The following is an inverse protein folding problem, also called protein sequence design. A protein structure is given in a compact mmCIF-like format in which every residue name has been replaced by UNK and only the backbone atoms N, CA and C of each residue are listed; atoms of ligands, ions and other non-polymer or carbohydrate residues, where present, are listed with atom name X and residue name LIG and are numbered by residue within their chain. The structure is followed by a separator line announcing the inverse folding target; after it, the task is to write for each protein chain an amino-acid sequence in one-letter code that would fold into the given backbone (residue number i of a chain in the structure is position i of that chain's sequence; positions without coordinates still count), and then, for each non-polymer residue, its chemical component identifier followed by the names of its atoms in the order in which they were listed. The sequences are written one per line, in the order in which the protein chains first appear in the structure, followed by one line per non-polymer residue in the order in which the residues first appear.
data_IF_755974425079
#
_entry.id   IF_755974425079
#
_cell.length_a   1.000
_cell.length_b   1.000
_cell.length_c   1.000
_cell.angle_alpha   90.00
_cell.angle_beta   90.00
_cell.angle_gamma   90.00
#
_symmetry.space_group_name_H-M   'P 1'
#
loop_
_entity.id
_entity.type
_entity.pdbx_description
1 polymer ?
#
# COMPACT_ATOMS: atom_id res chain seq x y z
N UNK A 1 6.84 -25.71 -6.74
CA UNK A 1 5.92 -24.99 -7.04
C UNK A 1 5.67 -24.84 -4.98
N UNK A 2 6.49 -25.54 -4.25
CA UNK A 2 5.92 -25.34 -2.74
C UNK A 2 6.38 -24.05 -2.03
N UNK A 3 7.33 -23.05 -1.86
CA UNK A 3 7.71 -22.05 -1.46
C UNK A 3 6.80 -20.57 -1.83
N UNK A 4 6.59 -21.09 -2.97
CA UNK A 4 5.93 -19.99 -3.84
C UNK A 4 4.70 -19.69 -3.24
N UNK A 5 3.90 -21.14 -2.86
CA UNK A 5 2.40 -20.76 -1.97
C UNK A 5 2.39 -20.32 -0.64
N UNK A 6 3.41 -20.39 0.00
CA UNK A 6 3.39 -20.13 1.35
C UNK A 6 3.66 -18.37 1.28
N UNK A 7 4.18 -18.01 -0.07
CA UNK A 7 4.65 -16.25 0.08
C UNK A 7 2.62 -15.91 -0.31
N UNK A 8 2.25 -16.85 -1.53
CA UNK A 8 1.20 -16.27 -1.99
C UNK A 8 0.25 -15.93 -1.10
N UNK A 9 -0.10 -16.90 0.07
CA UNK A 9 -0.96 -17.94 1.07
C UNK A 9 -0.84 -16.66 2.36
N UNK A 10 0.52 -16.34 2.61
CA UNK A 10 0.85 -15.12 3.91
C UNK A 10 -0.05 -13.39 2.94
N UNK A 11 0.44 -13.59 1.87
CA UNK A 11 -0.10 -12.09 0.88
C UNK A 11 -1.49 -11.98 1.26
N UNK A 12 -2.08 -13.21 0.78
CA UNK A 12 -3.97 -12.98 1.27
C UNK A 12 -4.14 -12.85 2.18
N UNK A 13 -3.44 -13.62 3.58
CA UNK A 13 -4.10 -13.29 4.59
C UNK A 13 -4.12 -11.86 5.08
N UNK A 14 -2.93 -11.09 4.51
CA UNK A 14 -2.40 -9.59 5.32
C UNK A 14 -3.12 -9.01 4.71
N UNK A 15 -3.75 -9.04 3.16
CA UNK A 15 -4.52 -8.44 2.44
C UNK A 15 -5.86 -8.32 2.73
N UNK A 16 -6.67 -9.82 3.52
CA UNK A 16 -7.25 -9.78 3.91
C UNK A 16 -7.46 -8.91 5.21
N UNK A 17 -6.51 -9.21 5.93
CA UNK A 17 -6.50 -8.09 7.43
C UNK A 17 -6.22 -6.82 7.25
N UNK A 18 -5.74 -6.47 6.20
CA UNK A 18 -5.73 -4.66 5.55
C UNK A 18 -7.00 -4.65 5.67
N UNK A 19 -7.93 -5.07 4.48
CA UNK A 19 -9.32 -5.07 3.89
C UNK A 19 -10.27 -4.84 5.40
N UNK A 20 -9.89 -5.66 6.57
CA UNK A 20 -11.14 -5.74 7.53
C UNK A 20 -10.79 -4.92 8.45
N UNK A 21 -9.27 -4.07 8.74
CA UNK A 21 -9.04 -3.08 9.19
C UNK A 21 -9.46 -1.59 8.62
N UNK A 22 -9.07 -1.73 7.40
CA UNK A 22 -9.82 -0.57 6.61
C UNK A 22 -11.51 -0.17 6.68
N UNK A 23 -11.76 -1.55 7.02
CA UNK A 23 -13.55 -1.54 7.35
C UNK A 23 -13.72 -1.01 8.46
N UNK A 24 -12.98 -1.52 9.48
CA UNK A 24 -12.95 -1.13 10.84
C UNK A 24 -12.65 0.66 11.35
N UNK A 25 -11.64 0.74 10.79
CA UNK A 25 -11.18 2.02 10.87
C UNK A 25 -11.74 3.28 10.09
N UNK A 26 -12.42 2.96 9.02
CA UNK A 26 -12.54 3.56 7.55
C UNK A 26 -11.63 5.12 7.39
N UNK A 27 -10.33 5.01 7.47
CA UNK A 27 -9.89 5.88 7.11
C UNK A 27 -9.85 6.74 6.07
N UNK A 28 -9.92 7.86 6.40
CA UNK A 28 -10.05 9.38 4.91
C UNK A 28 -9.04 9.87 4.77
N UNK A 29 -8.59 10.29 3.79
CA UNK A 29 -7.04 11.47 3.71
C UNK A 29 -7.86 12.84 2.94
N UNK A 30 -6.65 13.72 3.96
CA UNK A 30 -7.38 14.93 3.56
C UNK A 30 -5.90 16.06 3.72
N UNK A 31 -5.74 16.76 2.50
CA UNK A 31 -4.23 17.44 2.48
C UNK A 31 -4.71 18.81 1.99
N UNK A 32 -4.05 19.74 2.69
CA UNK A 32 -4.25 21.15 2.50
C UNK A 32 -2.71 21.99 3.13
N UNK A 33 -2.82 22.62 1.54
CA UNK A 33 -1.44 22.93 1.88
C UNK A 33 0.08 22.20 1.90
N UNK A 34 0.72 22.26 3.36
CA UNK A 34 1.51 21.72 3.68
C UNK A 34 1.79 20.52 4.86
N UNK A 35 0.60 19.74 4.49
CA UNK A 35 0.21 19.09 5.19
C UNK A 35 -0.64 17.82 4.63
N UNK A 36 -0.34 16.64 4.75
CA UNK A 36 -1.75 15.79 4.63
C UNK A 36 -1.93 14.84 5.55
N UNK A 37 -2.84 14.24 5.96
CA UNK A 37 -3.61 13.73 6.85
C UNK A 37 -4.39 12.30 6.52
N UNK A 38 -3.94 11.20 7.69
CA UNK A 38 -4.99 9.69 7.62
C UNK A 38 -5.88 10.29 8.82
N UNK A 39 -7.18 11.05 8.75
CA UNK A 39 -7.50 10.77 9.63
C UNK A 39 -9.26 9.71 9.96
N UNK A 40 -9.92 9.78 11.05
CA UNK A 40 -11.10 8.96 11.50
C UNK A 40 -11.90 9.99 12.51
N UNK A 41 -12.75 10.20 11.87
CA UNK A 41 -14.02 10.96 12.72
C UNK A 41 -14.56 10.12 13.81
N UNK A 42 -14.17 10.75 15.11
CA UNK A 42 -14.82 9.77 16.37
C UNK A 42 -15.72 9.42 16.20
N UNK A 43 -16.95 10.16 15.92
CA UNK A 43 -18.63 9.96 15.96
C UNK A 43 -18.68 8.46 14.96
N UNK A 44 -18.34 7.77 14.14
CA UNK A 44 -18.27 6.95 13.22
C UNK A 44 -17.29 5.94 14.17
N UNK A 45 -16.46 5.91 15.09
CA UNK A 45 -15.68 4.86 15.53
C UNK A 45 -16.42 4.42 16.97
N UNK A 46 -16.48 3.24 17.64
CA UNK A 46 -16.63 2.59 18.90
C UNK A 46 -15.21 2.71 20.20
N UNK A 47 -14.73 3.22 19.16
CA UNK A 47 -13.30 3.05 19.95
C UNK A 47 -12.68 4.81 20.48
N UNK A 48 -11.98 5.12 21.43
CA UNK A 48 -11.73 6.09 22.27
C UNK A 48 -10.46 6.29 21.42
N UNK A 49 -9.85 7.77 21.61
CA UNK A 49 -9.01 8.21 20.76
C UNK A 49 -7.60 7.95 20.58
N UNK A 50 -6.76 7.29 21.61
CA UNK A 50 -5.99 6.82 21.73
C UNK A 50 -5.88 5.46 21.06
N UNK A 51 -6.57 4.48 21.48
CA UNK A 51 -7.22 3.33 20.32
C UNK A 51 -7.01 3.86 18.55
N UNK A 52 -8.22 4.81 18.49
CA UNK A 52 -8.10 5.37 16.75
C UNK A 52 -6.63 5.56 16.77
N UNK A 53 -5.68 6.14 17.70
CA UNK A 53 -4.52 6.22 17.25
C UNK A 53 -3.56 5.24 16.55
N UNK A 54 -4.15 3.99 17.61
CA UNK A 54 -2.82 2.91 17.13
C UNK A 54 -3.45 2.34 16.32
N UNK A 55 -4.82 2.12 16.00
CA UNK A 55 -5.36 1.87 14.65
C UNK A 55 -5.30 2.06 13.21
N UNK A 56 -5.24 3.95 13.20
CA UNK A 56 -4.33 4.35 12.23
C UNK A 56 -2.86 4.42 11.89
N UNK A 57 -2.34 4.30 12.47
CA UNK A 57 -0.86 3.64 13.00
C UNK A 57 -0.38 2.48 12.55
N UNK A 58 -1.65 1.07 12.65
CA UNK A 58 -1.94 0.07 12.52
C UNK A 58 -1.58 -0.08 10.89
N UNK A 59 -3.12 0.51 10.58
CA UNK A 59 -3.47 0.64 9.00
C UNK A 59 -2.19 1.31 8.15
N UNK A 60 -1.35 2.57 8.72
CA UNK A 60 -0.60 2.51 7.52
C UNK A 60 0.38 1.93 7.54
N UNK A 61 1.14 1.30 9.03
CA UNK A 61 1.72 -0.22 8.97
C UNK A 61 1.56 -1.17 8.07
N UNK A 62 0.06 -1.60 7.92
CA UNK A 62 0.08 -2.92 6.97
C UNK A 62 0.09 -2.49 5.77
N UNK A 63 -0.40 -1.02 5.08
CA UNK A 63 0.41 -0.36 3.84
C UNK A 63 1.68 -0.63 3.66
N UNK A 64 2.92 -0.19 4.49
CA UNK A 64 3.70 -0.65 4.51
C UNK A 64 4.46 -2.12 4.54
N UNK A 65 3.79 -3.13 5.31
CA UNK A 65 4.07 -4.37 5.07
C UNK A 65 3.81 -4.63 3.65
N UNK A 66 2.74 -4.69 3.25
CA UNK A 66 2.03 -4.88 1.28
C UNK A 66 3.30 -4.45 0.87
N UNK A 67 3.93 -3.22 0.56
CA UNK A 67 4.80 -2.95 -0.14
C UNK A 67 6.30 -3.41 0.07
N UNK A 68 6.69 -3.81 1.19
CA UNK A 68 7.21 -4.92 1.56
C UNK A 68 7.23 -5.95 0.48
N UNK A 69 6.34 -6.92 1.36
CA UNK A 69 5.72 -8.17 0.83
C UNK A 69 5.57 -8.29 -1.03
N UNK A 70 5.27 -7.41 -1.80
CA UNK A 70 5.56 -7.16 -3.47
C UNK A 70 6.19 -7.04 -3.66
N UNK A 71 7.44 -5.89 -3.03
CA UNK A 71 8.44 -5.85 -3.10
C UNK A 71 9.39 -7.66 -3.53
N UNK A 72 9.27 -8.23 -2.19
CA UNK A 72 9.49 -9.59 -2.33
C UNK A 72 9.41 -10.50 -3.22
N UNK A 73 7.74 -10.49 -3.68
CA UNK A 73 7.43 -11.31 -4.64
C UNK A 73 7.64 -10.99 -6.03
N UNK A 74 7.67 -9.69 -6.47
CA UNK A 74 8.89 -9.94 -7.48
C UNK A 74 10.54 -9.69 -7.68
N UNK A 75 11.13 -9.70 -6.43
CA UNK A 75 11.89 -10.60 -6.62
C UNK A 75 12.22 -12.15 -6.47
N UNK A 76 10.93 -12.60 -5.82
CA UNK A 76 11.10 -14.27 -6.09
C UNK A 76 11.08 -13.97 -7.40
N UNK A 77 9.89 -13.76 -8.20
CA UNK A 77 9.53 -14.11 -9.63
C UNK A 77 10.87 -13.69 -10.18
N UNK A 78 11.54 -13.23 -10.10
CA UNK A 78 12.83 -12.67 -10.88
C UNK A 78 13.83 -14.13 -10.30
N UNK A 79 14.47 -14.38 -9.42
CA UNK A 79 15.43 -15.23 -8.92
C UNK A 79 14.57 -16.77 -10.10
N UNK A 80 13.41 -16.91 -9.75
CA UNK A 80 12.92 -18.22 -10.28
C UNK A 80 12.78 -17.87 -11.85
N UNK A 81 12.97 -16.72 -12.71
CA UNK A 81 12.93 -16.59 -13.88
C UNK A 81 14.45 -16.47 -14.60
N UNK A 82 15.42 -16.56 -13.40
CA UNK A 82 16.65 -16.22 -13.86
C UNK A 82 17.48 -17.94 -13.43
N UNK A 83 16.57 -18.93 -12.74
CA UNK A 83 16.94 -19.97 -12.33
C UNK A 83 17.98 -20.00 -11.11
N UNK A 84 18.25 -18.68 -10.37
CA UNK A 84 18.93 -18.38 -9.10
C UNK A 84 18.90 -19.75 -8.04
N UNK A 85 20.11 -20.01 -8.00
CA UNK A 85 20.51 -21.10 -6.69
C UNK A 85 19.86 -20.15 -5.20
N UNK A 86 19.73 -18.77 -5.62
CA UNK A 86 19.19 -18.13 -4.55
C UNK A 86 17.48 -18.39 -3.87
N UNK A 87 16.56 -18.76 -4.97
CA UNK A 87 15.58 -19.84 -4.67
C UNK A 87 15.35 -20.19 -3.55
N UNK A 88 16.33 -21.30 -3.42
CA UNK A 88 16.31 -22.34 -2.52
C UNK A 88 16.33 -21.60 -0.85
N UNK A 89 16.90 -20.51 -0.81
CA UNK A 89 16.87 -19.82 0.40
C UNK A 89 15.39 -19.27 0.94
N UNK A 90 14.23 -19.24 0.01
CA UNK A 90 12.73 -18.63 -0.23
C UNK A 90 12.20 -19.97 -0.41
N UNK A 91 13.22 -21.41 -0.37
CA UNK A 91 11.87 -22.11 -0.90
C UNK A 91 11.90 -23.40 0.40
N UNK A 92 12.92 -22.80 1.47
CA UNK A 92 13.13 -23.57 3.17
C UNK A 92 12.97 -23.06 4.01
N UNK A 93 13.05 -23.33 4.89
CA UNK A 93 12.70 -22.59 6.60
C UNK A 93 13.53 -20.93 6.62
N UNK A 94 14.77 -20.61 5.61
CA UNK A 94 15.29 -19.59 5.59
C UNK A 94 14.11 -18.42 5.15
N UNK A 95 12.93 -19.01 4.25
CA UNK A 95 12.19 -17.53 4.07
C UNK A 95 11.58 -17.38 5.04
N UNK A 96 12.33 -17.33 6.41
CA UNK A 96 11.96 -16.55 7.77
C UNK A 96 12.65 -15.16 7.60
N UNK A 97 13.72 -15.33 7.03
CA UNK A 97 15.23 -14.52 6.69
C UNK A 97 14.12 -13.28 5.79
N UNK A 98 13.63 -13.91 4.88
CA UNK A 98 13.17 -12.90 3.82
C UNK A 98 12.02 -12.14 4.15
N UNK A 99 11.15 -12.82 5.58
CA UNK A 99 10.03 -12.16 5.97
C UNK A 99 10.63 -11.05 6.84
N UNK A 100 11.32 -11.01 7.21
CA UNK A 100 12.28 -9.41 8.13
C UNK A 100 12.03 -8.45 7.14
N UNK A 101 12.09 -8.07 5.74
CA UNK A 101 11.93 -7.10 5.19
C UNK A 101 10.33 -6.64 5.14
N UNK A 102 9.27 -6.80 4.81
CA UNK A 102 8.09 -6.60 4.85
C UNK A 102 7.84 -6.45 6.22
N UNK A 103 8.04 -6.89 7.49
CA UNK A 103 8.06 -6.65 8.64
C UNK A 103 8.81 -5.04 9.35
N UNK A 104 10.06 -5.11 8.87
CA UNK A 104 10.82 -3.91 8.89
C UNK A 104 9.96 -2.70 7.74
N UNK A 105 9.42 -2.70 6.53
CA UNK A 105 8.69 -1.96 6.35
C UNK A 105 7.71 -1.50 7.30
N UNK A 106 6.64 -2.58 7.74
CA UNK A 106 6.06 -2.31 8.64
C UNK A 106 6.13 -1.48 9.85
N UNK A 107 7.24 -2.35 10.45
CA UNK A 107 7.82 -1.34 11.78
C UNK A 107 8.08 0.03 11.51
N UNK A 108 8.85 0.94 10.50
CA UNK A 108 9.21 1.60 9.98
C UNK A 108 8.25 2.53 9.70
N UNK A 109 7.04 2.24 8.93
CA UNK A 109 5.71 2.79 9.09
C UNK A 109 4.82 2.92 10.00
N UNK A 110 5.04 2.09 11.15
CA UNK A 110 4.49 2.49 12.39
C UNK A 110 4.91 3.34 13.03
N UNK A 111 6.40 3.07 13.13
CA UNK A 111 6.84 4.25 13.74
C UNK A 111 7.03 5.75 13.56
N UNK A 112 7.27 5.73 12.22
CA UNK A 112 6.55 7.27 11.13
C UNK A 112 5.53 7.68 11.77
N UNK A 113 4.38 7.01 11.28
CA UNK A 113 3.37 7.52 11.93
C UNK A 113 2.51 7.82 12.86
N UNK A 114 2.82 6.93 13.71
CA UNK A 114 2.55 6.55 15.32
C UNK A 114 3.09 7.67 15.79
N UNK A 115 4.72 8.03 16.05
CA UNK A 115 5.73 8.92 16.73
C UNK A 115 5.93 10.53 16.15
N UNK A 116 6.08 10.35 14.44
CA UNK A 116 6.60 11.36 13.94
C UNK A 116 5.46 12.02 13.28
N UNK A 117 4.25 11.65 13.37
CA UNK A 117 3.14 12.57 12.35
C UNK A 117 2.18 12.25 13.30
N UNK A 118 2.13 12.81 14.83
CA UNK A 118 1.02 12.76 15.92
C UNK A 118 0.71 13.87 15.69
N UNK A 119 -0.53 13.42 15.96
CA UNK A 119 -1.57 15.10 15.89
C UNK A 119 -1.40 16.44 17.10
N UNK A 120 -1.15 17.40 16.38
CA UNK A 120 -0.44 18.50 17.18
C UNK A 120 -1.48 19.52 17.48
N UNK A 121 -1.95 20.43 17.92
CA UNK A 121 -2.46 21.41 18.66
C UNK A 121 -2.59 22.66 17.02
N UNK A 122 -1.24 22.98 16.93
CA UNK A 122 -0.61 23.91 15.91
C UNK A 122 -1.43 22.95 14.43
N UNK A 123 -1.27 22.01 14.52
CA UNK A 123 -2.05 20.93 12.97
C UNK A 123 -3.31 21.35 13.29
N UNK A 124 -3.83 21.28 13.83
CA UNK A 124 -5.43 21.81 13.94
C UNK A 124 -5.96 22.96 13.88
N UNK A 125 -5.29 23.89 14.38
CA UNK A 125 -5.88 25.31 13.70
C UNK A 125 -5.38 25.83 12.75
N UNK A 126 -4.43 25.11 12.10
CA UNK A 126 -4.28 25.21 10.95
C UNK A 126 -5.39 24.88 9.45
N UNK A 127 -5.80 23.48 9.73
CA UNK A 127 -6.63 23.04 9.07
C UNK A 127 -7.62 23.45 9.60
N UNK A 128 -8.32 23.81 10.86
CA UNK A 128 -9.81 23.63 10.92
C UNK A 128 -10.77 24.29 10.32
N UNK A 129 -10.22 25.82 9.88
CA UNK A 129 -11.35 26.23 8.44
C UNK A 129 -11.72 25.73 7.41
N UNK A 130 -10.57 25.22 6.93
CA UNK A 130 -10.65 24.51 5.64
C UNK A 130 -11.31 22.68 5.58
N UNK A 131 -11.11 22.39 6.90
CA UNK A 131 -11.69 21.05 6.99
C UNK A 131 -12.91 21.31 7.24
N UNK A 132 -13.04 21.85 7.83
CA UNK A 132 -14.73 22.32 8.85
C UNK A 132 -15.85 22.77 7.04
N UNK A 133 -14.99 23.46 6.32
CA UNK A 133 -15.64 23.73 5.44
C UNK A 133 -15.82 22.71 4.08
N UNK A 134 -14.75 21.63 3.73
CA UNK A 134 -14.88 20.81 2.89
C UNK A 134 -15.62 19.23 3.76
N UNK A 135 -15.88 19.38 4.92
CA UNK A 135 -16.35 18.01 5.94
C UNK A 135 -17.33 18.25 6.53
N UNK A 136 -18.26 19.34 6.80
CA UNK A 136 -19.23 20.07 7.74
C UNK A 136 -19.02 19.68 9.05
N UNK A 137 -17.88 19.57 9.88
CA UNK A 137 -17.51 18.64 10.85
C UNK A 137 -16.22 19.69 11.30
N UNK A 138 -16.36 19.38 12.61
CA UNK A 138 -14.88 20.20 13.48
C UNK A 138 -14.10 18.99 13.95
N UNK A 139 -13.00 19.81 13.81
CA UNK A 139 -11.88 19.05 13.57
C UNK A 139 -11.81 18.35 15.17
N UNK A 140 -12.33 19.05 15.80
CA UNK A 140 -12.07 18.40 17.61
C UNK A 140 -12.67 17.14 18.09
N UNK A 141 -13.63 16.86 16.84
CA UNK A 141 -13.98 15.62 17.22
C UNK A 141 -13.65 14.49 15.95
N UNK A 142 -12.24 14.52 15.35
CA UNK A 142 -11.27 13.99 14.53
C UNK A 142 -10.18 13.47 14.98
N UNK A 143 -9.81 12.45 14.73
CA UNK A 143 -8.37 11.42 15.31
C UNK A 143 -7.70 11.60 13.60
N UNK A 144 -6.41 12.28 14.07
CA UNK A 144 -5.49 12.25 12.52
C UNK A 144 -3.90 11.98 12.84
N UNK A 145 -3.46 11.01 12.12
CA UNK A 145 -2.38 11.01 11.68
C UNK A 145 -1.63 12.21 10.36
N UNK A 146 -0.67 13.07 10.45
CA UNK A 146 -0.22 13.29 9.54
C UNK A 146 1.20 14.46 9.66
N UNK A 147 2.34 14.51 8.82
CA UNK A 147 3.20 15.50 8.73
C UNK A 147 2.47 17.02 8.36
N UNK A 148 3.14 17.99 9.02
CA UNK A 148 2.94 19.14 9.05
C UNK A 148 3.98 20.18 8.79
N UNK A 149 4.41 20.22 7.75
CA UNK A 149 5.66 20.74 7.01
C UNK A 149 6.20 21.95 7.39
N UNK A 150 5.37 22.91 7.06
CA UNK A 150 5.88 24.50 7.45
C UNK A 150 4.84 25.22 8.64
N UNK A 151 5.18 25.08 9.29
CA UNK A 151 4.58 25.55 10.76
C UNK A 151 5.10 27.18 11.29
N UNK A 152 3.66 27.78 11.36
CA UNK A 152 4.21 29.08 12.02
C UNK A 152 4.81 29.69 13.11
N UNK A 153 5.92 29.92 13.43
CA UNK A 153 6.48 30.22 14.76
C UNK A 153 6.25 31.57 15.52
N UNK A 154 5.96 31.77 16.38
CA UNK A 154 5.74 32.97 16.97
C UNK A 154 6.16 34.75 16.50
N UNK A 155 7.14 33.79 15.69
CA UNK A 155 8.13 35.28 14.80
C UNK A 155 7.03 35.47 13.11
N UNK A 156 5.79 34.98 13.30
CA UNK A 156 5.06 35.31 11.70
C UNK A 156 5.49 34.32 11.19
N UNK A 157 6.68 33.60 10.90
CA UNK A 157 7.13 33.01 9.44
C UNK A 157 7.16 31.54 9.70
N UNK A 158 6.60 31.08 8.41
CA UNK A 158 6.96 29.39 8.27
C UNK A 158 8.04 28.84 8.19
N UNK A 159 8.55 27.90 9.12
CA UNK A 159 9.44 26.95 9.57
C UNK A 159 9.00 26.02 9.36
N UNK A 160 10.41 25.12 8.36
CA UNK A 160 10.53 23.94 8.49
C UNK A 160 10.58 23.28 9.68
N UNK A 161 9.43 22.69 9.92
CA UNK A 161 9.57 21.14 11.05
C UNK A 161 10.45 19.58 10.69
N UNK A 162 11.18 19.90 11.46
CA UNK A 162 12.65 18.52 10.71
C UNK A 162 12.17 17.42 11.37
N UNK A 163 10.75 17.16 12.26
CA UNK A 163 10.74 15.41 12.34
C UNK A 163 9.52 15.81 12.09
N UNK A 164 8.30 16.44 11.19
CA UNK A 164 7.73 16.21 10.17
C UNK A 164 8.55 16.31 8.28
N UNK A 165 9.16 17.08 8.51
CA UNK A 165 10.33 16.39 7.27
C UNK A 165 10.80 15.33 7.61
N UNK A 166 11.48 14.77 8.96
CA UNK A 166 11.98 13.53 8.72
C UNK A 166 10.92 12.18 8.30
N UNK A 167 9.62 12.51 8.42
CA UNK A 167 8.83 11.54 8.89
C UNK A 167 8.50 11.27 7.02
N UNK A 168 8.42 12.65 6.48
CA UNK A 168 8.03 12.40 4.71
C UNK A 168 9.23 12.01 3.93
N UNK A 169 10.34 12.36 4.48
CA UNK A 169 11.59 11.62 3.70
C UNK A 169 11.70 10.34 4.21
N UNK A 170 11.67 9.72 5.05
CA UNK A 170 11.62 8.33 5.89
C UNK A 170 10.09 7.91 4.82
N UNK A 171 8.76 8.12 4.59
CA UNK A 171 8.09 7.15 4.00
C UNK A 171 8.37 7.61 2.60
N UNK A 172 8.91 8.45 1.86
CA UNK A 172 8.98 8.42 0.66
C UNK A 172 9.97 7.62 0.26
N UNK A 173 11.07 7.72 0.67
CA UNK A 173 11.76 6.86 0.94
C UNK A 173 11.40 5.22 0.87
N UNK A 174 11.13 4.94 1.69
CA UNK A 174 10.42 3.48 1.93
C UNK A 174 9.30 3.32 0.79
N UNK A 175 8.45 4.03 0.18
CA UNK A 175 7.69 4.05 -1.30
C UNK A 175 8.83 3.93 -2.46
N UNK A 176 9.68 4.77 -2.41
CA UNK A 176 10.45 4.80 -3.72
C UNK A 176 11.49 3.25 -3.37
N UNK A 177 11.77 2.79 -2.89
CA UNK A 177 12.61 1.52 -2.72
C UNK A 177 11.52 0.44 -3.17
N UNK A 178 10.76 0.20 -2.63
CA UNK A 178 9.33 -0.77 -3.06
C UNK A 178 8.77 -0.73 -4.29
N UNK A 179 8.86 1.08 -4.78
CA UNK A 179 8.51 1.02 -6.36
C UNK A 179 9.75 0.77 -7.91
N UNK A 180 10.88 0.67 -7.05
CA UNK A 180 12.12 0.77 -7.87
C UNK A 180 12.17 -0.50 -7.96
N UNK A 181 12.00 -1.34 -7.06
CA UNK A 181 12.30 -2.61 -6.84
C UNK A 181 10.99 -3.65 -7.81
N UNK A 182 9.95 -3.03 -7.55
CA UNK A 182 9.07 -3.98 -8.41
C UNK A 182 9.20 -3.54 -9.91
N UNK A 183 9.74 -2.21 -10.10
CA UNK A 183 9.59 -2.01 -11.79
C UNK A 183 10.99 -2.81 -11.82
N UNK A 184 12.08 -2.63 -10.93
CA UNK A 184 12.92 -3.17 -12.19
C UNK A 184 12.94 -4.50 -11.96
N UNK A 185 12.45 -5.35 -10.72
CA UNK A 185 12.62 -7.20 -11.27
C UNK A 185 11.42 -7.24 -12.20
N UNK A 186 10.37 -6.68 -12.12
CA UNK A 186 9.38 -6.60 -13.24
C UNK A 186 9.94 -6.31 -14.35
N UNK A 187 11.13 -5.54 -15.15
CA UNK A 187 11.21 -5.49 -16.17
C UNK A 187 12.53 -6.53 -16.72
N UNK A 188 12.85 -6.81 -15.72
CA UNK A 188 14.28 -7.65 -15.62
C UNK A 188 13.10 -9.18 -15.66
N UNK A 189 12.41 -9.86 -15.69
CA UNK A 189 11.20 -10.64 -15.39
C UNK A 189 10.62 -10.02 -16.68
N UNK A 190 10.36 -9.39 -17.39
CA UNK A 190 10.05 -9.58 -18.64
C UNK A 190 10.79 -9.40 -19.62
N UNK A 191 12.10 -9.30 -19.58
CA UNK A 191 13.00 -9.31 -20.31
C UNK A 191 13.32 -10.76 -20.98
N UNK A 192 13.58 -11.26 -19.56
CA UNK A 192 13.71 -13.10 -19.68
C UNK A 192 12.51 -13.30 -19.90
N UNK A 193 11.35 -13.75 -19.81
CA UNK A 193 10.60 -14.66 -20.19
C UNK A 193 10.43 -14.27 -21.76
N UNK A 194 10.12 -12.64 -22.47
CA UNK A 194 10.37 -12.67 -23.69
C UNK A 194 11.27 -13.29 -24.32
N UNK A 195 12.63 -13.31 -23.92
CA UNK A 195 13.09 -14.37 -24.29
C UNK A 195 13.10 -15.79 -24.85
N UNK A 196 12.65 -16.11 -23.73
CA UNK A 196 12.00 -17.81 -23.48
C UNK A 196 10.96 -17.98 -25.15
N UNK A 197 9.99 -16.82 -24.95
CA UNK A 197 8.61 -17.14 -25.49
C UNK A 197 9.41 -17.06 -27.06
N UNK A 198 10.13 -16.08 -27.20
CA UNK A 198 11.00 -16.17 -28.63
C UNK A 198 11.76 -17.32 -29.39
N UNK A 199 12.18 -17.80 -28.08
CA UNK A 199 12.80 -18.86 -28.51
C UNK A 199 12.43 -20.40 -28.41
N UNK A 200 11.47 -20.70 -28.36
CA UNK A 200 10.40 -21.83 -28.06
C UNK A 200 9.03 -21.70 -28.65
N UNK A 201 8.88 -22.68 -29.75
CA UNK A 201 7.98 -22.47 -30.55
C UNK A 201 6.69 -23.13 -30.07
N UNK A 202 6.92 -24.26 -29.02
CA UNK A 202 5.92 -24.67 -28.62
C UNK A 202 5.11 -24.83 -27.16
N UNK A 203 5.99 -23.62 -26.36
CA UNK A 203 5.09 -23.65 -24.79
C UNK A 203 4.29 -22.74 -24.57
N UNK A 204 3.49 -22.36 -25.57
CA UNK A 204 3.26 -20.92 -25.89
C UNK A 204 1.75 -20.33 -25.36
N UNK A 205 1.06 -21.19 -24.14
CA UNK A 205 0.00 -20.73 -23.79
C UNK A 205 -0.23 -20.78 -22.66
N UNK A 206 0.62 -21.14 -21.68
CA UNK A 206 0.69 -21.08 -20.03
C UNK A 206 1.53 -20.05 -19.31
N UNK A 207 2.55 -20.20 -20.22
CA UNK A 207 3.60 -19.57 -20.06
C UNK A 207 3.23 -18.00 -20.56
N UNK A 208 2.74 -17.62 -21.47
CA UNK A 208 2.05 -16.36 -21.82
C UNK A 208 1.15 -15.99 -21.15
N UNK A 209 0.26 -16.51 -20.41
CA UNK A 209 -0.65 -16.67 -19.48
C UNK A 209 -0.31 -16.12 -17.97
N UNK A 210 0.81 -16.73 -17.73
CA UNK A 210 1.40 -16.61 -16.63
C UNK A 210 2.21 -14.87 -16.45
N UNK A 211 2.80 -14.62 -17.62
CA UNK A 211 3.42 -13.26 -18.12
C UNK A 211 2.78 -12.22 -17.99
N UNK A 212 1.26 -12.37 -18.85
CA UNK A 212 -0.07 -11.55 -18.65
C UNK A 212 0.31 -11.11 -17.55
N UNK A 213 -0.19 -12.17 -16.27
CA UNK A 213 -0.96 -11.99 -15.14
C UNK A 213 0.39 -11.34 -14.26
N UNK A 214 1.09 -11.84 -14.75
CA UNK A 214 2.70 -11.12 -13.82
C UNK A 214 2.69 -9.48 -14.42
N UNK A 215 2.42 -9.19 -15.50
CA UNK A 215 2.36 -7.68 -15.45
C UNK A 215 1.51 -6.82 -15.11
N UNK A 216 0.12 -7.15 -15.40
CA UNK A 216 -1.01 -7.07 -14.74
C UNK A 216 -1.01 -6.63 -12.94
N UNK A 217 -0.83 -7.72 -12.53
CA UNK A 217 0.22 -7.56 -11.02
C UNK A 217 0.84 -6.69 -10.93
N UNK A 218 1.99 -6.31 -11.35
CA UNK A 218 2.92 -5.05 -11.14
C UNK A 218 2.26 -3.99 -11.59
N UNK A 219 1.40 -4.10 -12.09
CA UNK A 219 1.15 -2.75 -12.38
C UNK A 219 -0.11 -1.94 -11.47
N UNK A 220 -0.81 -2.85 -10.93
CA UNK A 220 -1.79 -2.86 -9.82
C UNK A 220 -1.24 -2.06 -8.89
N UNK A 221 -0.73 -2.20 -7.85
CA UNK A 221 -0.01 -1.67 -7.08
C UNK A 221 0.40 -0.40 -7.15
N UNK A 222 1.29 -0.20 -8.24
CA UNK A 222 1.83 1.13 -8.53
C UNK A 222 0.69 2.45 -8.88
N UNK A 223 -0.36 1.86 -10.06
CA UNK A 223 -1.43 3.04 -10.00
C UNK A 223 -2.15 3.29 -8.95
N UNK A 224 -2.62 1.94 -7.71
CA UNK A 224 -3.67 2.32 -7.22
C UNK A 224 -2.77 2.81 -5.61
N UNK A 225 -1.32 2.37 -5.59
CA UNK A 225 -1.08 2.59 -4.07
C UNK A 225 -0.38 3.48 -4.09
N UNK A 226 1.15 3.52 -4.70
CA UNK A 226 2.82 3.99 -4.92
C UNK A 226 2.25 5.08 -5.51
N UNK A 227 1.62 5.84 -6.73
CA UNK A 227 1.50 6.74 -7.55
C UNK A 227 0.87 7.75 -7.21
N UNK A 228 -0.52 7.67 -5.96
CA UNK A 228 -1.57 8.06 -5.43
C UNK A 228 -0.34 8.77 -4.06
N UNK A 229 0.45 7.73 -3.30
CA UNK A 229 1.16 7.83 -1.95
C UNK A 229 2.10 9.12 -2.51
N UNK A 230 2.90 8.96 -3.65
CA UNK A 230 3.88 9.78 -3.87
C UNK A 230 3.23 11.44 -4.22
N UNK A 231 2.30 11.17 -5.36
CA UNK A 231 1.62 12.43 -5.32
C UNK A 231 0.99 13.27 -3.80
N UNK A 232 0.73 12.26 -2.98
CA UNK A 232 0.38 13.79 -1.85
C UNK A 232 1.70 14.00 -1.17
N UNK A 233 2.93 13.10 -1.25
CA UNK A 233 4.08 13.64 -0.86
C UNK A 233 4.55 14.99 -1.65
N UNK A 234 4.38 14.63 -2.40
CA UNK A 234 4.98 15.78 -3.76
C UNK A 234 3.85 17.18 -3.05
N UNK A 235 2.67 16.64 -3.19
CA UNK A 235 1.77 18.03 -2.64
C UNK A 235 1.98 18.58 -1.56
N UNK A 236 2.53 17.36 -0.58
CA UNK A 236 3.03 18.25 0.76
C UNK A 236 3.59 18.75 0.96
N UNK A 237 5.08 18.58 -0.13
CA UNK A 237 6.28 19.15 -0.46
C UNK A 237 6.19 20.72 -0.94
N UNK A 238 5.28 20.72 -1.69
CA UNK A 238 5.22 21.94 -2.92
C UNK A 238 4.02 23.14 -2.05
N UNK A 239 3.30 22.65 -1.27
CA UNK A 239 2.74 23.51 -0.56
C UNK A 239 0.74 23.15 -1.54
N UNK A 240 0.82 22.24 -2.09
CA UNK A 240 -0.01 21.97 -3.24
C UNK A 240 -1.55 22.06 -2.57
N UNK A 241 -2.26 23.11 -2.49
CA UNK A 241 -3.98 23.04 -2.29
C UNK A 241 -4.62 21.97 -3.33
N UNK A 242 -4.95 20.49 -2.74
CA UNK A 242 -5.41 19.29 -3.57
C UNK A 242 -6.11 18.87 -2.37
N UNK A 243 -7.02 19.25 -1.60
CA UNK A 243 -8.22 18.82 -0.61
C UNK A 243 -9.19 18.09 -1.59
N UNK A 244 -9.70 18.86 -2.74
CA UNK A 244 -10.78 18.05 -3.83
C UNK A 244 -10.73 16.82 -4.16
N UNK A 245 -8.90 16.79 -4.41
CA UNK A 245 -8.91 15.67 -5.14
C UNK A 245 -8.46 14.14 -3.90
N UNK A 246 -7.93 14.42 -2.90
CA UNK A 246 -7.52 13.43 -1.78
C UNK A 246 -8.69 12.72 -1.37
N UNK A 247 -10.03 13.22 -1.44
CA UNK A 247 -10.98 11.83 -1.13
C UNK A 247 -10.89 10.80 -2.11
N UNK A 248 -10.60 11.38 -3.12
CA UNK A 248 -10.62 10.37 -4.40
C UNK A 248 -9.36 9.29 -4.58
N UNK A 249 -8.11 9.67 -3.75
CA UNK A 249 -6.96 8.99 -3.91
C UNK A 249 -7.11 8.70 -2.55
N UNK A 250 -8.33 8.65 -0.97
CA UNK A 250 -8.09 7.81 -0.29
C UNK A 250 -9.01 6.34 -1.16
N UNK A 251 -10.02 6.19 -2.03
CA UNK A 251 -10.84 5.43 -2.76
C UNK A 251 -10.01 4.71 -3.59
N UNK A 252 -9.30 5.49 -4.30
CA UNK A 252 -8.34 4.89 -5.63
C UNK A 252 -7.24 3.64 -4.17
N UNK A 253 -6.75 4.03 -3.23
CA UNK A 253 -6.19 3.74 -2.54
C UNK A 253 -6.62 2.30 -2.00
N UNK A 254 -7.94 2.56 -1.40
CA UNK A 254 -8.53 1.68 -1.08
C UNK A 254 -9.22 0.25 -1.39
N UNK A 255 -9.62 0.60 -2.57
CA UNK A 255 -9.77 -0.25 -4.30
C UNK A 255 -8.50 -1.29 -4.14
N UNK A 256 -7.14 -1.01 -3.63
CA UNK A 256 -6.04 -2.04 -4.40
C UNK A 256 -6.55 -3.30 -3.89
N UNK A 257 -6.63 -3.45 -2.53
CA UNK A 257 -6.76 -5.18 -1.91
C UNK A 257 -7.92 -5.98 -3.20
N UNK A 258 -9.18 -5.12 -3.38
CA UNK A 258 -9.84 -5.62 -4.13
C UNK A 258 -9.81 -5.86 -5.78
N UNK A 259 -8.91 -4.90 -6.43
CA UNK A 259 -8.70 -5.05 -7.34
C UNK A 259 -7.17 -6.29 -7.67
N UNK A 260 -6.68 -6.11 -6.61
CA UNK A 260 -5.05 -6.95 -6.81
C UNK A 260 -5.53 -8.25 -6.75
N UNK A 261 -6.52 -8.87 -6.34
CA UNK A 261 -7.41 -10.21 -6.24
C UNK A 261 -8.20 -10.75 -7.65
N UNK A 262 -7.90 -9.75 -8.57
CA UNK A 262 -8.91 -9.50 -9.62
C UNK A 262 -7.98 -10.84 -10.77
N UNK A 263 -7.07 -10.58 -11.02
CA UNK A 263 -6.13 -11.08 -12.05
C UNK A 263 -5.51 -12.63 -11.99
N UNK A 264 -5.53 -12.79 -10.60
CA UNK A 264 -5.06 -14.13 -10.63
C UNK A 264 -6.39 -14.95 -10.80
N UNK A 265 -7.17 -14.80 -10.36
CA UNK A 265 -8.86 -15.42 -10.38
C UNK A 265 -9.54 -15.54 -12.10
N UNK A 266 -9.35 -14.20 -12.79
CA UNK A 266 -9.76 -14.33 -14.24
C UNK A 266 -8.87 -14.93 -15.42
N UNK A 267 -7.37 -14.44 -15.04
CA UNK A 267 -6.13 -15.23 -16.14
C UNK A 267 -5.93 -16.72 -15.80
N UNK A 268 -5.82 -17.09 -14.46
CA UNK A 268 -5.23 -18.89 -14.00
C UNK A 268 -7.02 -19.78 -14.52
N UNK A 269 -6.21 -20.20 -15.77
CA UNK A 269 -7.26 -21.30 -16.07
C UNK A 269 -8.07 -22.13 -14.81
N UNK A 270 -6.95 -22.29 -14.07
CA UNK A 270 -7.81 -23.80 -12.77
C UNK A 270 -8.75 -22.65 -11.51
N UNK A 271 -8.11 -21.37 -11.54
CA UNK A 271 -8.79 -20.40 -10.19
C UNK A 271 -10.11 -20.61 -11.08
N UNK A 272 -10.10 -20.28 -12.38
CA UNK A 272 -11.38 -19.61 -13.25
C UNK A 272 -12.75 -21.02 -13.59
N UNK A 273 -12.11 -22.15 -13.74
CA UNK A 273 -12.80 -23.42 -13.32
C UNK A 273 -13.33 -23.57 -11.77
N UNK A 274 -12.36 -23.58 -10.68
CA UNK A 274 -12.89 -23.42 -9.50
C UNK A 274 -13.92 -22.19 -9.47
N UNK A 275 -13.77 -21.09 -9.20
CA UNK A 275 -15.19 -20.05 -9.27
C UNK A 275 -16.73 -20.20 -9.99
N UNK A 276 -15.98 -20.90 -11.42
CA UNK A 276 -16.98 -21.46 -12.18
C UNK A 276 -18.18 -22.27 -11.34
N UNK A 277 -16.96 -23.56 -11.28
CA UNK A 277 -17.68 -24.36 -10.12
C UNK A 277 -18.61 -23.85 -9.25
N UNK A 278 -17.85 -22.88 -8.13
CA UNK A 278 -18.53 -22.73 -7.27
C UNK A 278 -19.76 -21.76 -7.23
N UNK A 279 -19.45 -20.61 -8.32
CA UNK A 279 -21.36 -19.98 -8.78
C UNK A 279 -22.08 -20.88 -9.26
N UNK A 280 -21.83 -21.90 -9.87
CA UNK A 280 -22.89 -22.74 -10.97
C UNK A 280 -23.16 -24.11 -9.88
N UNK A 281 -22.35 -24.57 -9.45
CA UNK A 281 -22.69 -25.41 -8.66
C UNK A 281 -23.92 -25.26 -7.37
N UNK A 282 -23.95 -23.45 -6.68
CA UNK A 282 -24.28 -23.28 -5.80
C UNK A 282 -26.03 -23.41 -6.10
N UNK A 283 -26.16 -22.79 -8.01
CA UNK A 283 -27.16 -22.88 -8.64
C UNK A 283 -28.35 -24.26 -8.75
N UNK A 284 -27.71 -25.46 -8.32
CA UNK A 284 -27.87 -26.54 -8.82
C UNK A 284 -28.73 -27.53 -7.85
N UNK A 285 -29.08 -26.66 -6.90
CA UNK A 285 -29.40 -27.20 -5.12
C UNK A 285 -30.29 -26.38 -4.71
N UNK A 286 -30.93 -25.83 -5.95
CA UNK A 286 -32.83 -25.66 -5.39
C UNK A 286 -33.33 -26.21 -6.15
#
# INVERSE_FOLDING_TARGET
MGGYKYLLLLSSHFQLAYSILEALVSPMIYSYKSMFIVFVEETNSIFGREIIRVLISLYCSCYGFLMGLLAIQFYYRYLVAYESKLVNTMLNWKIIIWFAVPFSYAFLWFFVSYYLCHQTQQANENIRSSFLTDFDTGIDGVVFLGPYLYQKRDDGFDHIDTVSMSAVVIASLLNMSSMITIIYFGWKCYRKIGSIILSSSGLHNLQTQLFQALLVDSLIPIILMHIPVLFLYLSCLLELDVGNVTSTLSVIIALFPTISALPPMFIIKNYRVAVIKFIFCSRSAN
#
